data_IF_615976462520
#
_entry.id   IF_615976462520
#
_cell.length_a   1.000
_cell.length_b   1.000
_cell.length_c   1.000
_cell.angle_alpha   90.00
_cell.angle_beta   90.00
_cell.angle_gamma   90.00
#
_symmetry.space_group_name_H-M   'P 1'
#
loop_
_entity.id
_entity.type
_entity.pdbx_description
1 polymer ?
#
# COMPACT_ATOMS: atom_id res chain seq x y z
N UNK A 1 -5.32 22.13 4.41
CA UNK A 1 -6.04 21.20 5.55
C UNK A 1 -4.91 20.73 6.20
N UNK A 2 -5.33 21.31 7.30
CA UNK A 2 -4.19 20.27 8.44
C UNK A 2 -4.69 18.51 8.21
N UNK A 3 -3.47 18.11 8.78
CA UNK A 3 -4.17 16.34 9.16
C UNK A 3 -4.89 16.97 10.59
N UNK A 4 -6.19 16.30 10.07
CA UNK A 4 -7.68 16.07 10.88
C UNK A 4 -6.98 15.75 12.61
N UNK A 5 -8.17 15.36 13.03
CA UNK A 5 -8.11 15.03 14.81
C UNK A 5 -6.94 13.90 14.67
N UNK A 6 -5.93 14.28 15.22
CA UNK A 6 -4.67 13.50 15.22
C UNK A 6 -4.66 12.31 16.20
N UNK A 7 -5.46 12.74 17.49
CA UNK A 7 -5.79 11.82 18.53
C UNK A 7 -6.51 10.50 18.39
N UNK A 8 -7.05 10.55 17.00
CA UNK A 8 -7.81 9.27 16.47
C UNK A 8 -6.70 7.89 16.30
N UNK A 9 -5.26 8.41 15.94
CA UNK A 9 -4.28 7.33 15.00
C UNK A 9 -3.55 6.86 16.06
N UNK A 10 -2.63 6.02 15.89
CA UNK A 10 -1.79 5.13 17.28
C UNK A 10 -1.10 6.48 17.29
N UNK A 11 -0.57 6.34 18.97
CA UNK A 11 0.30 7.02 19.67
C UNK A 11 1.97 7.57 18.89
N UNK A 12 2.22 6.88 18.22
CA UNK A 12 3.55 6.89 17.49
C UNK A 12 3.36 7.69 16.29
N UNK A 13 2.10 7.31 15.54
CA UNK A 13 1.87 8.02 14.13
C UNK A 13 1.86 9.12 14.31
N UNK A 14 1.09 9.77 15.48
CA UNK A 14 1.09 11.17 16.35
C UNK A 14 1.90 11.65 16.37
N UNK A 15 3.05 10.96 17.21
CA UNK A 15 4.66 11.71 17.48
C UNK A 15 5.18 11.90 16.55
N UNK A 16 5.16 11.03 15.06
CA UNK A 16 5.64 11.06 14.18
C UNK A 16 4.97 12.42 12.96
N UNK A 17 4.06 12.55 12.92
CA UNK A 17 3.15 13.49 12.22
C UNK A 17 3.20 14.86 12.99
N UNK A 18 3.03 14.92 14.68
CA UNK A 18 3.46 16.18 15.15
C UNK A 18 5.10 16.73 14.89
N UNK A 19 6.17 15.98 14.65
CA UNK A 19 7.20 16.65 14.09
C UNK A 19 7.04 17.12 12.69
N UNK A 20 6.75 16.03 11.78
CA UNK A 20 7.16 16.54 10.25
C UNK A 20 6.11 17.64 10.31
N UNK A 21 5.08 17.85 10.60
CA UNK A 21 4.30 19.38 10.88
C UNK A 21 4.92 20.51 11.25
N UNK A 22 5.78 20.62 12.75
CA UNK A 22 6.84 21.47 12.87
C UNK A 22 7.60 21.64 11.77
N UNK A 23 8.44 20.63 11.76
CA UNK A 23 9.38 20.81 10.72
C UNK A 23 9.35 21.28 9.79
N UNK A 24 7.93 21.26 8.57
CA UNK A 24 7.44 21.99 7.60
C UNK A 24 7.33 23.66 7.89
N UNK A 25 6.80 23.47 9.15
CA UNK A 25 6.92 25.07 9.65
C UNK A 25 7.71 25.87 9.46
N UNK A 26 8.77 25.20 10.08
CA UNK A 26 10.16 26.07 10.74
C UNK A 26 11.06 26.16 9.95
N UNK A 27 11.34 25.21 8.65
CA UNK A 27 12.24 25.08 7.46
C UNK A 27 11.64 25.71 6.26
N UNK A 28 11.73 26.11 5.35
CA UNK A 28 11.13 25.38 3.83
C UNK A 28 12.13 24.49 3.61
N UNK A 29 11.42 23.38 3.04
CA UNK A 29 11.99 21.66 2.51
C UNK A 29 12.65 22.22 1.49
N UNK A 30 12.19 23.20 0.26
CA UNK A 30 12.70 22.83 -1.37
C UNK A 30 13.96 23.16 -0.87
N UNK A 31 14.83 24.40 0.05
CA UNK A 31 15.91 24.72 0.04
C UNK A 31 16.73 24.06 1.13
N UNK A 32 16.55 22.47 1.85
CA UNK A 32 17.33 21.83 2.69
C UNK A 32 16.55 20.61 2.66
N UNK A 33 17.89 19.97 1.56
CA UNK A 33 17.37 18.38 1.19
C UNK A 33 17.21 17.53 2.32
N UNK A 34 18.17 17.65 3.46
CA UNK A 34 18.37 16.40 4.42
C UNK A 34 16.95 16.86 5.41
N UNK A 35 16.66 18.03 4.87
CA UNK A 35 15.32 17.87 5.83
C UNK A 35 13.49 17.70 5.29
N UNK A 36 13.53 17.42 3.83
CA UNK A 36 12.69 16.91 2.69
C UNK A 36 12.51 15.39 3.01
N UNK A 37 14.19 15.07 3.05
CA UNK A 37 14.55 13.74 3.11
C UNK A 37 13.63 13.14 4.96
N UNK A 38 13.81 13.69 5.99
CA UNK A 38 13.35 13.42 6.94
C UNK A 38 11.71 13.72 6.92
N UNK A 39 11.38 14.68 6.54
CA UNK A 39 9.60 14.72 6.01
C UNK A 39 9.04 13.41 4.80
N UNK A 40 9.64 13.37 4.38
CA UNK A 40 8.99 12.20 3.25
C UNK A 40 9.50 10.53 3.87
N UNK A 41 10.62 10.69 4.86
CA UNK A 41 10.00 9.44 5.68
C UNK A 41 9.03 9.54 6.64
N UNK A 42 8.94 10.39 7.18
CA UNK A 42 8.56 10.77 8.63
C UNK A 42 7.02 10.57 7.66
N UNK A 43 6.39 11.29 7.07
CA UNK A 43 4.92 11.29 6.65
C UNK A 43 4.55 9.64 5.57
N UNK A 44 5.54 9.08 5.24
CA UNK A 44 5.93 7.63 4.64
C UNK A 44 5.31 6.92 5.51
N UNK A 45 6.23 6.70 6.94
CA UNK A 45 6.25 5.79 8.01
C UNK A 45 4.87 5.88 8.73
N UNK A 46 4.18 7.44 9.00
CA UNK A 46 3.22 7.53 9.63
C UNK A 46 1.72 6.77 9.23
N UNK A 47 2.09 6.81 7.79
CA UNK A 47 1.02 6.08 6.96
C UNK A 47 0.74 4.81 6.87
N UNK A 48 2.10 4.48 6.99
CA UNK A 48 2.78 2.73 6.70
C UNK A 48 2.27 2.65 8.41
N UNK A 49 2.62 2.64 9.26
CA UNK A 49 1.83 2.39 10.33
C UNK A 49 0.48 2.14 11.12
N UNK A 50 0.12 3.25 10.17
CA UNK A 50 -1.35 3.14 10.49
C UNK A 50 -2.28 2.01 9.70
N UNK A 51 -1.75 2.08 8.25
CA UNK A 51 -2.43 0.76 7.48
C UNK A 51 -2.22 -0.96 8.14
N UNK A 52 -0.99 -0.81 8.89
CA UNK A 52 -0.14 -1.78 9.56
C UNK A 52 -1.23 -2.43 10.67
N UNK A 53 -1.51 -1.17 11.17
CA UNK A 53 -1.96 -1.38 12.60
C UNK A 53 -3.58 -1.76 12.48
N UNK A 54 -4.32 -1.25 11.37
CA UNK A 54 -5.59 -1.80 10.72
C UNK A 54 -5.54 -3.22 9.95
N UNK A 55 -4.62 -3.71 9.64
CA UNK A 55 -4.78 -4.91 8.79
C UNK A 55 -3.50 -6.03 8.96
N UNK A 56 -2.80 -6.09 10.21
CA UNK A 56 -1.52 -6.97 10.53
C UNK A 56 -2.19 -8.03 11.17
N UNK A 57 -3.29 -7.74 11.81
CA UNK A 57 -3.78 -9.12 12.57
C UNK A 57 -5.14 -10.09 12.05
N UNK A 58 -5.54 -9.26 10.53
CA UNK A 58 -6.45 -10.34 9.67
C UNK A 58 -5.58 -11.01 8.46
N UNK A 59 -4.28 -9.79 8.09
CA UNK A 59 -3.66 -10.12 7.31
C UNK A 59 -2.22 -11.88 7.79
N UNK A 60 -2.24 -11.67 8.83
CA UNK A 60 -1.32 -12.89 9.62
C UNK A 60 -2.06 -13.76 9.90
N UNK A 61 -3.61 -14.13 10.10
CA UNK A 61 -4.44 -14.88 9.78
C UNK A 61 -4.45 -15.45 8.30
N UNK A 62 -4.93 -14.68 7.59
CA UNK A 62 -4.73 -14.95 6.14
C UNK A 62 -3.43 -15.96 5.29
N UNK A 63 -2.34 -15.17 5.99
CA UNK A 63 -0.96 -15.66 5.16
C UNK A 63 -0.96 -17.08 5.78
N UNK A 64 -1.67 -17.30 6.73
CA UNK A 64 -1.07 -18.74 7.30
C UNK A 64 -2.45 -19.71 6.95
N UNK A 65 -3.49 -19.34 6.46
CA UNK A 65 -4.96 -19.92 6.06
C UNK A 65 -4.56 -20.88 4.80
N UNK A 66 -5.50 -21.97 5.12
CA UNK A 66 -5.23 -22.41 3.76
C UNK A 66 -6.33 -21.94 2.45
N UNK A 67 -6.53 -21.02 3.00
CA UNK A 67 -7.87 -20.04 1.31
C UNK A 67 -6.28 -19.66 0.82
N UNK A 68 -5.13 -19.23 1.40
CA UNK A 68 -4.44 -18.61 0.74
C UNK A 68 -3.32 -19.75 -0.03
N UNK A 69 -2.86 -20.72 0.74
CA UNK A 69 -2.46 -22.24 0.00
C UNK A 69 -3.24 -22.18 -1.37
N UNK A 70 -4.59 -22.30 -1.40
CA UNK A 70 -5.56 -22.86 -2.17
C UNK A 70 -5.35 -21.50 -3.37
N UNK A 71 -5.29 -20.38 -2.87
CA UNK A 71 -5.50 -19.08 -3.66
C UNK A 71 -4.38 -18.83 -4.63
N UNK A 72 -3.46 -18.79 -3.83
CA UNK A 72 -1.85 -18.47 -4.58
C UNK A 72 -1.83 -18.96 -6.03
N UNK A 73 -1.53 -20.03 -6.07
CA UNK A 73 -1.39 -20.97 -7.37
C UNK A 73 -1.95 -20.58 -8.25
N UNK A 74 -3.12 -19.74 -8.11
CA UNK A 74 -4.54 -19.52 -8.83
C UNK A 74 -3.51 -18.15 -9.70
N UNK A 75 -2.99 -17.15 -8.67
CA UNK A 75 -2.47 -15.68 -8.69
C UNK A 75 -1.36 -15.84 -9.30
N UNK A 76 -0.45 -17.07 -9.36
CA UNK A 76 1.63 -16.74 -9.51
C UNK A 76 1.23 -18.43 -9.89
N UNK A 77 1.94 -18.10 -11.39
CA UNK A 77 1.98 -19.28 -12.69
C UNK A 77 3.54 -19.72 -12.09
N UNK A 78 4.06 -20.80 -11.31
CA UNK A 78 5.89 -21.56 -10.93
C UNK A 78 6.27 -21.83 -11.81
N UNK A 79 5.47 -22.06 -12.89
CA UNK A 79 6.27 -22.76 -14.06
C UNK A 79 6.83 -21.67 -15.10
N UNK A 80 6.06 -20.44 -15.26
CA UNK A 80 6.13 -19.32 -16.05
C UNK A 80 6.93 -18.45 -14.93
N UNK A 81 7.11 -18.62 -13.86
CA UNK A 81 8.33 -17.55 -12.87
C UNK A 81 6.90 -16.42 -12.87
N UNK A 82 5.70 -16.35 -13.52
CA UNK A 82 4.97 -14.65 -13.00
C UNK A 82 3.29 -14.82 -12.80
N UNK A 83 2.74 -13.79 -13.07
CA UNK A 83 1.68 -13.59 -12.51
C UNK A 83 0.39 -14.99 -13.56
N UNK A 84 -0.66 -15.58 -13.17
CA UNK A 84 -0.83 -16.34 -13.87
C UNK A 84 -1.63 -15.20 -14.91
N UNK A 85 -2.20 -16.12 -16.25
CA UNK A 85 -3.08 -15.43 -17.43
C UNK A 85 -4.05 -14.62 -16.88
N UNK A 86 -5.22 -15.10 -16.20
CA UNK A 86 -6.47 -14.89 -16.13
C UNK A 86 -5.41 -13.53 -15.10
N UNK A 87 -5.02 -13.14 -13.97
CA UNK A 87 -4.37 -12.24 -13.01
C UNK A 87 -3.91 -10.91 -13.72
N UNK A 88 -2.94 -11.43 -14.90
CA UNK A 88 -1.96 -10.67 -15.84
C UNK A 88 -3.40 -9.85 -16.79
N UNK A 89 -4.50 -10.20 -17.10
CA UNK A 89 -5.66 -10.11 -18.03
C UNK A 89 -6.21 -9.28 -17.36
N UNK A 90 -6.87 -9.65 -15.95
CA UNK A 90 -7.47 -9.14 -14.69
C UNK A 90 -7.09 -7.36 -14.37
N UNK A 91 -5.52 -6.98 -14.55
CA UNK A 91 -4.65 -6.25 -14.71
C UNK A 91 -5.11 -5.43 -15.68
N UNK A 92 -4.86 -6.21 -16.91
CA UNK A 92 -4.89 -5.23 -18.26
C UNK A 92 -6.40 -4.23 -18.24
N UNK A 93 -7.73 -4.91 -17.40
CA UNK A 93 -8.79 -4.50 -17.67
C UNK A 93 -8.60 -3.64 -16.97
N UNK A 94 -7.90 -2.96 -15.85
CA UNK A 94 -8.52 -2.04 -14.35
C UNK A 94 -7.57 -1.10 -14.53
N UNK A 95 -8.15 -0.23 -15.95
CA UNK A 95 -7.82 1.16 -16.40
C UNK A 95 -7.55 2.44 -14.87
N UNK A 96 -6.31 2.68 -15.45
CA UNK A 96 -5.79 3.54 -14.19
C UNK A 96 -4.92 2.72 -12.78
N UNK A 97 -5.16 1.84 -12.96
CA UNK A 97 -4.29 0.31 -11.64
C UNK A 97 -3.10 0.51 -12.20
N UNK A 98 -2.63 0.38 -13.63
CA UNK A 98 -1.48 -0.31 -13.81
C UNK A 98 -0.63 1.64 -13.86
N UNK A 99 -0.46 2.04 -13.84
CA UNK A 99 0.08 3.17 -13.46
C UNK A 99 1.01 3.20 -12.29
N UNK A 100 0.38 2.98 -11.34
CA UNK A 100 0.81 2.81 -9.77
C UNK A 100 1.04 0.94 -9.60
N UNK A 101 0.34 0.55 -9.67
CA UNK A 101 0.39 -0.81 -9.16
C UNK A 101 0.92 -1.94 -10.41
N UNK A 102 2.31 -2.15 -10.76
CA UNK A 102 2.37 -2.61 -11.93
C UNK A 102 2.22 -4.02 -12.21
N UNK A 103 2.13 -5.06 -13.10
CA UNK A 103 2.26 -6.80 -13.10
C UNK A 103 3.74 -6.74 -12.48
N UNK A 104 4.59 -6.05 -12.86
CA UNK A 104 6.07 -6.71 -11.87
C UNK A 104 6.08 -6.86 -10.77
N UNK A 105 5.42 -5.44 -9.66
CA UNK A 105 5.19 -5.26 -8.51
C UNK A 105 4.36 -6.02 -7.66
N UNK A 106 3.80 -6.98 -8.38
CA UNK A 106 2.39 -7.68 -7.82
C UNK A 106 2.90 -8.75 -8.18
N UNK A 107 3.71 -9.43 -8.98
CA UNK A 107 4.74 -10.48 -9.43
C UNK A 107 5.86 -10.52 -8.05
N UNK A 108 6.13 -9.60 -8.24
CA UNK A 108 7.29 -10.07 -7.20
C UNK A 108 6.57 -10.10 -5.43
N UNK A 109 5.68 -9.50 -5.22
CA UNK A 109 5.16 -9.71 -4.00
C UNK A 109 4.89 -11.21 -3.68
N UNK A 110 3.89 -11.13 -5.14
CA UNK A 110 3.38 -12.95 -4.49
C UNK A 110 4.39 -14.04 -4.93
N UNK A 111 5.42 -13.62 -5.61
CA UNK A 111 6.70 -14.23 -5.64
C UNK A 111 7.23 -14.81 -3.90
N UNK A 112 7.21 -13.62 -3.29
CA UNK A 112 7.94 -13.03 -1.82
C UNK A 112 6.84 -14.34 -1.10
N UNK A 113 5.41 -13.63 -1.10
CA UNK A 113 4.47 -14.42 -0.14
C UNK A 113 4.75 -16.05 -0.29
N UNK A 114 5.02 -16.75 -1.53
CA UNK A 114 5.01 -18.07 -2.11
C UNK A 114 6.18 -18.28 -1.49
N UNK A 115 7.45 -17.85 -1.31
CA UNK A 115 9.17 -18.43 -1.02
C UNK A 115 8.85 -18.19 0.47
N UNK A 116 8.22 -16.95 1.24
CA UNK A 116 8.17 -17.05 2.70
C UNK A 116 7.40 -17.92 3.34
N UNK A 117 6.01 -17.96 2.53
CA UNK A 117 4.79 -18.43 3.57
C UNK A 117 4.28 -17.63 4.54
N UNK A 118 4.18 -18.22 5.94
CA UNK A 118 3.97 -17.86 7.60
C UNK A 118 4.78 -16.75 7.48
N UNK A 119 5.72 -16.69 7.21
CA UNK A 119 7.34 -15.72 7.76
C UNK A 119 6.88 -14.53 6.55
N UNK A 120 6.11 -14.39 5.49
CA UNK A 120 6.14 -13.36 4.79
C UNK A 120 5.35 -12.28 5.36
N UNK A 121 6.12 -10.94 5.42
CA UNK A 121 5.27 -9.74 5.79
C UNK A 121 4.92 -8.76 4.88
N UNK A 122 4.43 -7.86 4.98
CA UNK A 122 3.80 -6.98 3.75
C UNK A 122 4.85 -5.75 4.54
N UNK A 123 6.05 -5.72 4.29
CA UNK A 123 6.69 -4.20 4.55
C UNK A 123 6.75 -3.85 3.67
N UNK A 124 6.78 -2.31 3.79
CA UNK A 124 6.55 -1.21 3.26
C UNK A 124 5.60 -0.95 2.45
N UNK A 125 5.31 0.68 2.00
CA UNK A 125 3.93 1.09 1.44
C UNK A 125 3.10 0.35 0.41
N UNK A 126 4.44 0.19 -0.66
CA UNK A 126 3.95 -0.83 -2.26
C UNK A 126 3.52 -2.38 -1.79
N UNK A 127 4.13 -3.14 -0.73
CA UNK A 127 3.57 -4.51 -0.68
C UNK A 127 2.30 -4.29 0.46
N UNK A 128 2.37 -3.31 0.94
CA UNK A 128 0.81 -2.79 1.49
C UNK A 128 0.12 -2.66 0.48
N UNK A 129 0.05 -1.71 -0.29
CA UNK A 129 -0.57 -1.46 -1.44
C UNK A 129 -1.13 -2.96 -2.25
N UNK A 130 -0.16 -3.55 -2.45
CA UNK A 130 -0.66 -4.46 -3.28
C UNK A 130 -1.38 -5.22 -2.49
N UNK A 131 -1.08 -5.61 -1.40
CA UNK A 131 -2.12 -6.56 -0.08
C UNK A 131 -3.68 -6.01 -0.11
N UNK A 132 -3.75 -4.49 -0.12
CA UNK A 132 -4.78 -4.14 0.30
C UNK A 132 -5.45 -3.91 -1.33
N UNK A 133 -4.93 -3.67 -2.44
CA UNK A 133 -5.54 -3.63 -3.74
C UNK A 133 -6.10 -5.63 -3.74
N UNK A 134 -4.94 -6.52 -3.64
CA UNK A 134 -5.69 -8.34 -4.12
C UNK A 134 -6.47 -8.69 -3.08
N UNK A 135 -6.31 -8.31 -2.13
CA UNK A 135 -7.01 -9.14 -0.59
C UNK A 135 -8.05 -7.79 0.30
N UNK A 136 -7.42 -6.61 0.16
CA UNK A 136 -8.54 -5.72 0.64
C UNK A 136 -10.55 -5.93 0.35
N UNK A 137 -10.72 -6.13 -1.06
CA UNK A 137 -12.12 -5.85 -1.77
C UNK A 137 -12.20 -7.24 -2.25
N UNK A 138 -13.68 -7.36 -2.85
CA UNK A 138 -14.13 -8.39 -3.50
C UNK A 138 -14.08 -8.93 -4.82
N UNK A 139 -13.45 -9.41 -5.49
CA UNK A 139 -13.29 -9.12 -7.00
C UNK A 139 -13.08 -10.79 -7.58
N UNK A 140 -13.21 -11.10 -9.16
CA UNK A 140 -13.70 -11.78 -9.65
C UNK A 140 -12.94 -11.84 -10.93
N UNK A 141 -11.91 -12.55 -11.71
CA UNK A 141 -11.46 -12.57 -13.37
C UNK A 141 -11.34 -14.34 -13.84
N UNK A 142 -11.74 -14.50 -14.71
CA UNK A 142 -11.29 -15.77 -15.46
C UNK A 142 -10.20 -16.11 -16.03
N UNK A 143 -9.43 -17.33 -15.17
CA UNK A 143 -8.43 -18.11 -15.58
C UNK A 143 -8.22 -19.30 -16.18
N UNK A 144 -7.04 -19.90 -16.77
CA UNK A 144 -7.30 -21.55 -17.54
C UNK A 144 -8.67 -22.18 -16.93
N UNK A 145 -9.73 -22.45 -17.44
CA UNK A 145 -10.68 -23.51 -17.21
C UNK A 145 -11.03 -23.19 -15.58
N UNK A 146 -10.83 -22.36 -14.81
CA UNK A 146 -11.56 -21.99 -13.65
C UNK A 146 -12.02 -20.07 -14.07
N UNK A 147 -12.92 -19.76 -12.64
CA UNK A 147 -13.11 -18.64 -12.29
C UNK A 147 -12.42 -18.58 -10.89
N UNK A 148 -11.44 -17.40 -10.73
CA UNK A 148 -10.66 -17.44 -9.31
C UNK A 148 -11.48 -16.19 -8.87
N UNK A 149 -11.90 -16.43 -7.45
CA UNK A 149 -12.76 -15.50 -6.46
C UNK A 149 -12.48 -14.97 -5.34
N UNK A 150 -12.00 -14.06 -5.02
CA UNK A 150 -10.95 -13.37 -3.95
C UNK A 150 -12.30 -12.52 -2.99
N UNK A 151 -12.85 -13.08 -2.00
CA UNK A 151 -13.95 -12.35 -1.00
C UNK A 151 -13.35 -11.84 0.18
N UNK A 152 -12.67 -10.69 -0.57
CA UNK A 152 -11.77 -9.77 0.75
C UNK A 152 -11.56 -10.55 2.01
N UNK A 153 -10.32 -11.16 1.79
CA UNK A 153 -9.43 -12.17 2.75
C UNK A 153 -9.27 -11.13 4.13
N UNK A 154 -8.85 -9.64 3.76
CA UNK A 154 -8.38 -8.69 4.63
C UNK A 154 -9.56 -8.46 5.76
N UNK A 155 -11.26 -8.59 5.09
CA UNK A 155 -12.30 -7.82 5.72
C UNK A 155 -12.30 -6.53 5.81
N UNK A 156 -11.55 -5.60 5.29
CA UNK A 156 -11.76 -4.03 5.29
C UNK A 156 -13.61 -3.77 5.19
N UNK A 157 -13.30 -3.06 6.41
CA UNK A 157 -15.01 -2.76 6.97
C UNK A 157 -14.65 -1.04 6.69
N UNK A 158 -15.98 -0.30 6.03
CA UNK A 158 -15.94 1.36 6.52
C UNK A 158 -15.19 1.82 5.33
N UNK A 159 -14.94 1.13 4.36
CA UNK A 159 -14.26 1.72 2.87
C UNK A 159 -15.21 0.84 1.73
N UNK A 160 -15.62 1.96 0.79
CA UNK A 160 -16.11 1.17 -0.81
C UNK A 160 -15.21 0.22 -1.13
N UNK A 161 -15.42 -0.19 -2.21
CA UNK A 161 -14.67 -0.68 -3.02
C UNK A 161 -13.50 -0.14 -3.85
N UNK A 162 -14.20 1.09 -4.14
CA UNK A 162 -13.63 2.31 -5.29
C UNK A 162 -12.48 2.77 -3.72
N UNK A 163 -13.16 3.31 -2.89
CA UNK A 163 -12.18 4.02 -1.89
C UNK A 163 -11.32 2.85 -1.34
N UNK A 164 -10.89 1.54 -1.25
CA UNK A 164 -10.34 0.22 -1.19
C UNK A 164 -9.36 0.31 -2.28
N UNK A 165 -9.23 0.08 -3.87
CA UNK A 165 -8.62 0.94 -4.54
C UNK A 165 -7.98 2.04 -4.64
N UNK A 166 -8.78 3.06 -4.35
CA UNK A 166 -7.71 4.41 -4.10
C UNK A 166 -6.88 4.17 -2.91
N UNK A 167 -6.93 3.83 -1.74
CA UNK A 167 -6.32 3.66 -0.91
C UNK A 167 -4.91 2.73 -1.47
N UNK A 168 -5.12 1.35 -1.81
CA UNK A 168 -4.18 1.15 -2.24
C UNK A 168 -3.36 1.71 -3.51
N UNK A 169 -3.58 2.80 -4.54
CA UNK A 169 -3.13 3.08 -5.11
C UNK A 169 -2.22 4.45 -4.87
N UNK A 170 -2.97 5.13 -3.66
CA UNK A 170 -1.99 6.08 -2.88
C UNK A 170 -1.07 5.51 -2.02
N UNK A 171 -1.29 4.41 -1.67
CA UNK A 171 0.06 3.96 -0.71
C UNK A 171 1.23 3.48 -1.66
N UNK A 172 1.06 3.20 -2.60
CA UNK A 172 2.28 2.64 -4.14
C UNK A 172 2.87 4.19 -4.04
N UNK A 173 1.84 4.76 -4.55
CA UNK A 173 2.42 6.48 -5.21
C UNK A 173 3.12 7.26 -3.99
N UNK A 174 2.31 7.25 -2.78
CA UNK A 174 3.41 7.36 -1.90
C UNK A 174 4.72 6.54 -1.40
N UNK A 175 5.06 5.93 -2.00
CA UNK A 175 6.14 5.10 -2.51
C UNK A 175 7.37 5.68 -2.89
N UNK A 176 6.75 6.03 -4.24
CA UNK A 176 7.19 6.55 -5.27
C UNK A 176 7.36 8.21 -5.62
N UNK A 177 6.79 8.40 -5.26
CA UNK A 177 7.00 10.39 -4.59
C UNK A 177 8.39 10.00 -3.21
N UNK A 178 8.34 9.19 -2.26
CA UNK A 178 9.34 9.20 -1.49
C UNK A 178 10.59 9.08 -1.74
N UNK A 179 10.55 8.03 -2.94
CA UNK A 179 12.05 7.50 -3.36
C UNK A 179 13.04 8.64 -3.47
N UNK A 180 12.76 9.78 -4.45
CA UNK A 180 13.57 11.10 -4.78
C UNK A 180 14.39 11.56 -3.18
N UNK A 181 13.35 11.38 -2.17
CA UNK A 181 14.42 12.13 -1.22
C UNK A 181 14.84 11.25 -0.40
N UNK A 182 14.89 9.83 -0.84
CA UNK A 182 15.62 9.08 -0.49
C UNK A 182 17.10 8.31 -1.10
N UNK A 183 17.03 8.42 -2.43
CA UNK A 183 17.73 7.94 -3.21
C UNK A 183 18.44 8.87 -3.97
N UNK A 184 19.83 9.34 -3.49
CA UNK A 184 20.51 10.31 -3.58
C UNK A 184 20.64 10.22 -5.87
N UNK A 185 20.12 9.62 -6.81
CA UNK A 185 20.10 9.31 -7.92
C UNK A 185 18.75 9.97 -8.60
N UNK A 186 17.97 10.19 -8.02
CA UNK A 186 17.08 11.34 -8.50
C UNK A 186 17.29 12.83 -8.15
N UNK A 187 17.02 13.30 -9.77
CA UNK A 187 17.25 14.54 -9.58
C UNK A 187 16.40 15.10 -9.42
N UNK A 188 15.42 14.95 -10.15
CA UNK A 188 13.58 15.30 -9.99
C UNK A 188 13.02 14.72 -8.62
N UNK A 189 12.84 16.39 -7.72
CA UNK A 189 11.58 15.85 -6.62
C UNK A 189 10.28 16.22 -7.04
N UNK A 190 9.65 15.56 -6.81
CA UNK A 190 8.06 15.77 -6.25
C UNK A 190 8.13 16.91 -4.90
N UNK A 191 7.26 18.00 -5.11
CA UNK A 191 7.23 19.25 -3.63
C UNK A 191 6.66 18.42 -2.52
N UNK A 192 7.64 18.38 -1.37
CA UNK A 192 6.83 18.22 0.16
C UNK A 192 6.00 18.25 0.45
N UNK A 193 4.87 19.47 -0.23
CA UNK A 193 3.69 19.84 -0.22
C UNK A 193 2.61 18.64 -0.75
N UNK A 194 2.86 18.49 -2.17
CA UNK A 194 2.00 17.32 -2.35
C UNK A 194 1.75 16.06 -2.03
N UNK A 195 3.41 15.48 -1.35
CA UNK A 195 3.77 14.65 -0.12
C UNK A 195 2.44 14.55 0.66
N UNK A 196 2.20 15.53 1.50
CA UNK A 196 1.88 15.91 2.51
C UNK A 196 0.20 15.65 1.82
N UNK A 197 -0.07 16.42 0.81
CA UNK A 197 -1.61 16.00 0.77
C UNK A 197 -1.83 14.78 0.30
N UNK A 198 -0.54 13.86 -0.55
CA UNK A 198 -1.64 12.16 -0.27
C UNK A 198 -1.60 11.64 1.35
N UNK A 199 -0.60 12.19 1.83
CA UNK A 199 -0.65 11.54 2.92
C UNK A 199 -1.74 11.57 4.22
N UNK A 200 -2.32 13.23 4.22
CA UNK A 200 -3.86 13.65 4.71
C UNK A 200 -4.70 12.52 3.89
N UNK A 201 -4.68 12.39 2.84
CA UNK A 201 -5.78 11.62 1.34
C UNK A 201 -6.16 10.34 2.23
N UNK A 202 -4.62 9.56 2.60
CA UNK A 202 -4.17 8.67 2.79
C UNK A 202 -4.80 8.23 4.21
N UNK A 203 -4.31 8.50 5.15
CA UNK A 203 -4.81 8.75 6.63
C UNK A 203 -6.44 8.95 6.71
N UNK A 204 -7.10 9.90 6.16
CA UNK A 204 -8.34 9.99 5.77
C UNK A 204 -9.07 8.90 5.46
N UNK A 205 -8.70 7.97 4.50
CA UNK A 205 -9.55 6.71 4.19
C UNK A 205 -8.80 5.40 5.61
N UNK A 206 -7.25 5.12 6.27
CA UNK A 206 -7.38 4.67 6.82
C UNK A 206 -8.09 4.63 8.26
N UNK A 207 -8.34 5.83 8.57
CA UNK A 207 -9.24 6.09 9.36
C UNK A 207 -10.57 5.40 8.84
N UNK A 208 -11.12 5.43 7.89
CA UNK A 208 -12.60 4.64 7.86
C UNK A 208 -12.43 3.57 8.29
N UNK A 209 -11.07 2.58 8.23
CA UNK A 209 -11.18 1.27 8.21
C UNK A 209 -11.48 0.81 9.71
N UNK A 210 -12.86 0.07 10.40
CA UNK A 210 -12.69 -0.38 11.62
C UNK A 210 -11.92 -1.51 12.05
N UNK A 211 -11.50 -1.32 13.25
CA UNK A 211 -10.96 -2.81 13.88
C UNK A 211 -11.34 -3.67 13.90
#
# INVERSE_FOLDING_TARGET
EEVGPLDEFDPETQAILLAAERMMRDVDPETNTGWARNLGFSYSFAVENEIKNKIEKKFGKFITSSDLKNLLPKLYDSTLDNLSLGLSRYFLLQKGVGEEITQDLVRQILERMRKHGAKYKADGLKALGVVVFLFGRDHRFDNLGSQVEINSPLGLKGLTQEETNRLALLLVRLQHIRNPFIHPEFTEREKIGEMRKLVIECLGLVKKIEA
#
